data_IF_017906038252
#
_entry.id   IF_017906038252
#
_cell.length_a   1.000
_cell.length_b   1.000
_cell.length_c   1.000
_cell.angle_alpha   90.00
_cell.angle_beta   90.00
_cell.angle_gamma   90.00
#
_symmetry.space_group_name_H-M   'P 1'
#
loop_
_entity.id
_entity.type
_entity.pdbx_description
1 polymer ?
#
# COMPACT_ATOMS: atom_id res chain seq x y z
N UNK A 1 -38.32 37.58 53.79
CA UNK A 1 -37.60 36.68 51.94
C UNK A 1 -36.52 36.07 52.32
N UNK A 2 -36.32 35.31 51.60
CA UNK A 2 -35.63 34.18 51.39
C UNK A 2 -33.74 34.95 51.09
N UNK A 3 -32.94 34.70 52.35
CA UNK A 3 -31.50 34.32 51.76
C UNK A 3 -31.29 33.01 52.40
N UNK A 4 -30.39 32.38 51.57
CA UNK A 4 -30.28 31.00 51.50
C UNK A 4 -28.75 30.88 50.87
N UNK A 5 -27.75 30.88 51.55
CA UNK A 5 -26.61 30.03 51.34
C UNK A 5 -25.68 29.64 50.34
N UNK A 6 -24.42 29.93 49.97
CA UNK A 6 -23.85 29.62 49.67
C UNK A 6 -22.18 28.74 49.65
N UNK A 7 -22.17 27.67 50.49
CA UNK A 7 -21.19 27.14 50.70
C UNK A 7 -20.95 26.25 50.53
N UNK A 8 -19.67 25.57 50.23
CA UNK A 8 -18.81 24.69 49.60
C UNK A 8 -19.51 23.81 48.46
N UNK A 9 -18.35 23.84 47.56
CA UNK A 9 -18.01 22.29 46.45
C UNK A 9 -16.49 22.99 45.60
N UNK A 10 -15.52 23.04 46.50
CA UNK A 10 -13.67 23.05 45.76
C UNK A 10 -13.43 21.88 46.44
N UNK A 11 -13.32 20.31 45.79
CA UNK A 11 -13.59 19.27 46.11
C UNK A 11 -13.45 17.91 45.59
N UNK A 12 -14.08 17.90 44.19
CA UNK A 12 -14.59 16.97 43.36
C UNK A 12 -13.84 17.03 41.59
N UNK A 13 -12.72 17.07 41.13
CA UNK A 13 -12.11 17.18 39.97
C UNK A 13 -10.15 16.59 40.54
N UNK A 14 -10.04 16.03 41.19
CA UNK A 14 -8.80 15.93 40.74
C UNK A 14 -8.81 14.19 41.17
N UNK A 15 -9.87 13.10 41.55
CA UNK A 15 -9.36 11.50 41.89
C UNK A 15 -9.85 11.29 40.53
N UNK A 16 -10.38 11.72 39.04
CA UNK A 16 -10.78 11.42 38.20
C UNK A 16 -9.38 10.88 37.39
N UNK A 17 -7.96 11.37 37.67
CA UNK A 17 -6.98 10.94 36.71
C UNK A 17 -6.26 9.87 37.19
N UNK A 18 -7.00 8.78 38.33
CA UNK A 18 -6.01 7.97 39.03
C UNK A 18 -6.66 6.15 38.46
N UNK A 19 -7.40 6.19 37.43
CA UNK A 19 -7.80 5.05 37.85
C UNK A 19 -7.98 4.28 36.19
N UNK A 20 -6.99 4.79 34.97
CA UNK A 20 -6.74 4.08 33.70
C UNK A 20 -5.59 4.15 33.53
N UNK A 21 -4.47 4.02 34.40
CA UNK A 21 -3.23 3.83 33.89
C UNK A 21 -2.45 2.27 34.02
N UNK A 22 -3.18 1.80 34.41
CA UNK A 22 -2.40 0.09 33.87
C UNK A 22 -3.00 -0.71 32.59
N UNK A 23 -3.33 0.26 31.40
CA UNK A 23 -3.32 0.03 29.86
C UNK A 23 -1.75 -0.23 30.11
N UNK A 24 -1.00 -1.62 29.66
CA UNK A 24 0.24 -1.82 29.56
C UNK A 24 0.17 -0.75 27.98
N UNK A 25 1.48 0.40 27.99
CA UNK A 25 1.50 1.12 27.01
C UNK A 25 1.30 -0.01 25.49
N UNK A 26 0.95 -0.47 25.02
CA UNK A 26 1.03 -0.88 23.62
C UNK A 26 2.65 -1.07 23.24
N UNK A 27 3.34 -1.90 23.54
CA UNK A 27 4.85 -1.81 23.48
C UNK A 27 4.88 -0.98 22.12
N UNK A 28 5.35 -0.11 21.78
CA UNK A 28 5.46 0.82 20.42
C UNK A 28 6.44 -0.09 19.80
N UNK A 29 5.46 -1.10 18.96
CA UNK A 29 6.37 -2.32 18.31
C UNK A 29 6.59 -1.47 17.24
N UNK A 30 7.68 -2.01 17.40
CA UNK A 30 9.11 -1.20 16.01
C UNK A 30 7.89 -1.71 14.68
N UNK A 31 7.97 -0.76 13.76
CA UNK A 31 6.83 -0.87 12.51
C UNK A 31 7.47 -1.56 11.81
N UNK A 32 8.43 -1.48 11.38
CA UNK A 32 9.65 -2.66 10.54
C UNK A 32 10.79 -3.40 11.59
N UNK A 33 10.01 -4.44 11.99
CA UNK A 33 11.48 -5.34 12.74
C UNK A 33 12.50 -5.34 12.01
N UNK A 34 13.53 -5.54 12.73
CA UNK A 34 14.52 -5.74 12.28
C UNK A 34 15.07 -7.32 12.03
N UNK A 35 15.45 -7.90 10.67
CA UNK A 35 15.48 -9.15 10.26
C UNK A 35 16.67 -9.05 11.49
N UNK A 36 16.72 -10.44 11.80
CA UNK A 36 18.72 -11.16 12.72
C UNK A 36 19.23 -10.89 12.06
N UNK A 37 20.86 -10.53 12.03
CA UNK A 37 22.07 -10.39 11.26
C UNK A 37 22.07 -9.83 9.67
N UNK A 38 20.85 -9.29 9.28
CA UNK A 38 21.39 -8.15 8.40
C UNK A 38 21.44 -6.88 8.38
N UNK A 39 22.86 -6.63 7.51
CA UNK A 39 23.26 -4.97 7.86
C UNK A 39 22.24 -4.46 7.13
N UNK A 40 21.48 -2.86 7.86
CA UNK A 40 20.66 -1.95 7.49
C UNK A 40 21.51 -1.59 6.60
N UNK A 41 21.02 -0.92 4.82
CA UNK A 41 20.99 0.05 4.71
C UNK A 41 20.95 1.10 5.45
N UNK A 42 22.65 2.26 5.13
CA UNK A 42 21.67 3.77 5.51
C UNK A 42 20.90 4.46 5.52
N UNK A 43 20.30 5.58 6.35
CA UNK A 43 19.22 6.00 5.99
C UNK A 43 19.34 6.87 4.71
N UNK A 44 19.03 7.51 3.65
CA UNK A 44 19.58 8.09 2.77
C UNK A 44 20.23 9.37 3.07
N UNK A 45 20.70 10.68 2.56
CA UNK A 45 21.13 11.19 3.05
C UNK A 45 20.15 12.42 3.06
N UNK A 46 19.02 12.74 2.51
CA UNK A 46 18.40 13.19 2.46
C UNK A 46 16.71 13.13 2.52
N UNK A 47 15.98 12.77 3.64
CA UNK A 47 14.87 12.16 4.07
C UNK A 47 13.73 12.73 3.54
N UNK A 48 12.52 12.28 3.57
CA UNK A 48 11.18 13.00 3.05
C UNK A 48 10.69 14.40 3.97
N UNK A 49 10.65 14.08 5.47
CA UNK A 49 10.98 15.37 6.31
C UNK A 49 11.53 16.29 6.05
N UNK A 50 13.01 16.11 5.48
CA UNK A 50 13.81 17.05 5.11
C UNK A 50 12.65 18.16 4.14
N UNK A 51 12.24 17.46 3.24
CA UNK A 51 11.50 18.19 2.08
C UNK A 51 10.27 18.63 2.28
N UNK A 52 9.62 18.08 3.68
CA UNK A 52 8.21 18.66 4.10
C UNK A 52 8.73 19.78 5.11
N UNK A 53 9.81 19.68 5.81
CA UNK A 53 10.33 21.18 6.47
C UNK A 53 11.05 22.29 5.48
N UNK A 54 10.71 21.61 4.46
CA UNK A 54 11.95 22.85 3.56
C UNK A 54 13.56 22.83 3.41
N UNK A 55 13.77 22.06 4.49
CA UNK A 55 15.38 22.13 4.23
C UNK A 55 16.34 21.04 3.07
N UNK A 56 15.25 20.53 2.39
CA UNK A 56 15.98 20.21 1.05
C UNK A 56 15.01 19.85 0.34
N UNK A 57 15.20 19.53 -1.39
CA UNK A 57 14.07 19.79 -2.33
C UNK A 57 13.93 18.52 -2.40
N UNK A 58 12.52 18.48 -3.29
CA UNK A 58 12.25 16.77 -3.50
C UNK A 58 12.55 16.16 -5.01
N UNK A 59 14.03 17.11 -5.77
CA UNK A 59 14.96 16.56 -6.29
C UNK A 59 16.07 15.83 -5.54
N UNK A 60 16.53 16.57 -4.77
CA UNK A 60 17.63 16.24 -3.94
C UNK A 60 17.44 14.51 -3.08
N UNK A 61 15.95 14.61 -2.79
CA UNK A 61 15.44 13.35 -2.19
C UNK A 61 15.46 12.37 -3.18
N UNK A 62 14.64 12.82 -4.30
CA UNK A 62 14.75 11.50 -5.17
C UNK A 62 16.41 11.23 -5.29
N UNK A 63 16.90 12.20 -5.66
CA UNK A 63 18.30 11.50 -6.33
C UNK A 63 18.95 10.56 -4.60
N UNK A 64 19.07 10.80 -3.46
CA UNK A 64 19.32 10.10 -2.29
C UNK A 64 18.39 8.97 -2.63
N UNK A 65 17.61 8.40 -2.51
CA UNK A 65 16.65 7.31 -2.45
C UNK A 65 17.21 6.65 -3.81
N UNK A 66 17.47 7.48 -4.59
CA UNK A 66 18.04 6.75 -6.06
C UNK A 66 18.97 6.03 -5.62
N UNK A 67 20.04 6.77 -5.65
CA UNK A 67 21.72 6.38 -5.12
C UNK A 67 21.39 5.06 -4.01
N UNK A 68 20.55 5.57 -3.48
CA UNK A 68 20.22 4.38 -2.17
C UNK A 68 20.03 2.67 -2.98
N UNK A 69 18.71 2.71 -3.37
CA UNK A 69 18.58 1.60 -4.39
C UNK A 69 19.55 1.10 -5.31
N UNK A 70 20.26 2.29 -6.11
CA UNK A 70 21.71 1.39 -7.05
C UNK A 70 22.54 0.67 -6.33
N UNK A 71 22.89 1.22 -4.73
CA UNK A 71 23.76 0.75 -3.94
C UNK A 71 23.45 -0.43 -3.44
N UNK A 72 21.97 -0.85 -2.99
CA UNK A 72 21.82 -2.11 -2.79
C UNK A 72 21.62 -3.66 -3.29
N UNK A 73 21.89 -3.27 -4.36
CA UNK A 73 21.87 -4.52 -5.30
C UNK A 73 23.04 -4.99 -5.97
N UNK A 74 24.36 -4.63 -5.47
CA UNK A 74 25.25 -5.48 -5.63
C UNK A 74 25.63 -6.30 -5.04
N UNK A 75 25.03 -6.84 -4.00
CA UNK A 75 24.89 -8.38 -2.94
C UNK A 75 23.50 -8.67 -3.34
N UNK A 76 23.56 -9.99 -3.25
CA UNK A 76 22.55 -10.82 -3.70
C UNK A 76 21.35 -10.56 -2.01
N UNK A 77 20.12 -9.42 -2.60
CA UNK A 77 19.57 -9.07 -1.15
C UNK A 77 18.27 -10.31 -0.94
N UNK A 78 18.54 -10.58 0.25
CA UNK A 78 17.86 -11.39 0.99
C UNK A 78 15.90 -11.10 0.64
N UNK A 79 15.31 -11.86 0.78
CA UNK A 79 14.38 -11.61 0.66
C UNK A 79 13.71 -11.22 1.81
N UNK A 80 14.29 -11.37 3.25
CA UNK A 80 14.07 -10.92 4.65
C UNK A 80 14.57 -9.10 4.38
N UNK A 81 15.81 -8.87 3.71
CA UNK A 81 16.40 -7.58 3.07
C UNK A 81 15.10 -6.71 2.48
N UNK A 82 14.50 -7.87 1.47
CA UNK A 82 13.65 -6.98 0.48
C UNK A 82 12.45 -6.58 1.74
N UNK A 83 11.63 -7.78 2.17
CA UNK A 83 10.71 -7.21 3.28
C UNK A 83 11.01 -5.94 3.60
N UNK A 84 12.00 -5.87 4.69
CA UNK A 84 12.29 -4.99 5.44
C UNK A 84 12.28 -3.60 4.85
N UNK A 85 13.14 -3.60 3.97
CA UNK A 85 12.94 -2.07 2.51
C UNK A 85 11.80 -1.72 2.40
N UNK A 86 10.89 -2.83 1.90
CA UNK A 86 9.36 -2.45 1.53
C UNK A 86 8.71 -1.56 2.54
N UNK A 87 9.04 -2.32 3.67
CA UNK A 87 8.40 -2.29 5.57
C UNK A 87 8.82 -0.52 5.37
N UNK A 88 10.40 -0.57 5.54
CA UNK A 88 10.63 1.53 5.86
C UNK A 88 10.38 2.22 4.79
N UNK A 89 10.34 1.86 3.30
CA UNK A 89 9.79 2.58 2.08
C UNK A 89 8.40 2.82 2.66
N UNK A 90 7.68 2.47 3.26
CA UNK A 90 6.24 2.46 3.34
C UNK A 90 5.86 3.24 4.90
N UNK A 91 6.62 3.43 5.82
CA UNK A 91 6.85 3.67 7.26
C UNK A 91 6.45 5.28 7.59
N UNK A 92 5.10 5.61 7.64
CA UNK A 92 4.92 7.32 8.08
C UNK A 92 5.92 7.77 9.15
N UNK A 93 6.40 9.07 8.73
CA UNK A 93 7.26 9.58 9.60
C UNK A 93 8.92 8.84 9.31
N UNK A 94 8.96 7.83 8.52
CA UNK A 94 10.36 7.33 8.42
C UNK A 94 11.08 8.04 7.19
N UNK A 95 12.44 7.67 6.73
CA UNK A 95 13.13 8.83 6.02
C UNK A 95 12.94 8.48 4.72
N UNK A 96 11.95 7.48 4.08
CA UNK A 96 11.40 7.55 2.76
C UNK A 96 9.76 8.22 2.41
N UNK A 97 8.88 8.12 3.88
CA UNK A 97 7.87 8.44 3.43
C UNK A 97 7.46 9.61 4.81
N UNK A 98 6.96 11.17 4.55
CA UNK A 98 6.45 11.86 5.47
C UNK A 98 5.26 12.49 4.61
N UNK A 99 4.39 12.78 5.18
CA UNK A 99 2.91 13.86 4.40
C UNK A 99 2.72 13.27 3.01
N UNK A 100 2.86 14.57 1.97
CA UNK A 100 3.27 14.59 0.91
C UNK A 100 4.55 13.92 0.34
N UNK A 101 5.67 13.66 0.74
CA UNK A 101 6.61 12.94 0.54
C UNK A 101 7.16 12.05 0.36
N UNK A 102 6.74 11.11 -0.78
CA UNK A 102 6.80 9.54 -0.85
C UNK A 102 7.34 9.34 -2.25
N UNK A 103 7.73 7.93 -1.79
CA UNK A 103 7.90 7.59 -3.15
C UNK A 103 6.47 6.38 -3.76
N UNK A 104 7.28 6.65 -5.04
CA UNK A 104 6.16 5.48 -6.11
C UNK A 104 7.19 5.12 -7.44
N UNK A 105 7.45 3.58 -7.36
CA UNK A 105 7.94 3.38 -8.40
C UNK A 105 7.61 2.41 -9.58
N UNK A 106 7.73 3.08 -10.39
CA UNK A 106 7.02 2.05 -11.69
C UNK A 106 8.24 1.08 -12.68
N UNK A 107 7.58 0.84 -13.16
CA UNK A 107 8.40 -0.05 -14.45
C UNK A 107 8.29 0.29 -15.87
N UNK A 108 8.92 0.08 -16.44
CA UNK A 108 9.60 0.75 -18.09
C UNK A 108 7.86 0.91 -18.88
N UNK A 109 6.62 0.07 -18.52
CA UNK A 109 5.39 0.01 -18.96
C UNK A 109 4.67 0.79 -18.54
N UNK A 110 5.26 2.20 -17.72
CA UNK A 110 4.10 3.09 -16.82
C UNK A 110 3.50 1.99 -15.78
N UNK A 111 3.25 1.09 -15.15
CA UNK A 111 3.13 0.54 -14.40
C UNK A 111 3.11 0.61 -12.42
N UNK A 112 2.53 0.83 -11.70
CA UNK A 112 3.32 0.79 -10.50
C UNK A 112 3.57 -0.46 -9.88
N UNK A 113 4.99 -0.14 -9.73
CA UNK A 113 5.44 -1.47 -8.75
C UNK A 113 5.18 -1.39 -7.88
N UNK A 114 5.49 -0.51 -6.88
CA UNK A 114 5.28 0.02 -5.58
C UNK A 114 4.79 1.23 -4.91
N UNK A 115 3.90 1.65 -3.98
CA UNK A 115 3.61 2.93 -3.67
C UNK A 115 3.88 2.96 -2.11
N UNK A 116 4.87 3.99 -1.88
CA UNK A 116 4.96 4.23 -0.22
C UNK A 116 3.65 4.02 0.21
N UNK A 117 2.64 5.14 -0.10
CA UNK A 117 1.52 5.28 0.80
C UNK A 117 0.25 4.45 0.47
N UNK A 118 -0.35 4.06 -0.66
CA UNK A 118 -1.01 3.53 -0.67
C UNK A 118 -0.59 2.10 -1.90
N UNK A 119 -0.55 0.73 -1.16
CA UNK A 119 0.03 -0.41 -1.67
C UNK A 119 -1.95 -0.96 -2.66
N UNK A 120 -2.63 -0.53 -2.71
CA UNK A 120 -3.85 -1.38 -3.02
C UNK A 120 -3.68 -0.27 -4.83
N UNK A 121 -3.17 0.90 -5.16
CA UNK A 121 -2.73 1.12 -6.28
C UNK A 121 -1.94 0.92 -7.02
N UNK A 122 -0.84 -0.21 -6.62
CA UNK A 122 -0.15 -0.94 -7.32
C UNK A 122 -0.11 -2.08 -8.09
N UNK A 123 0.33 -2.44 -9.27
CA UNK A 123 0.26 -3.01 -10.39
C UNK A 123 -0.85 -2.17 -11.71
N UNK A 124 -1.47 -1.00 -10.85
CA UNK A 124 -2.13 -0.18 -11.61
C UNK A 124 -1.02 0.41 -12.84
N UNK A 125 -1.69 0.31 -14.25
CA UNK A 125 -0.80 1.16 -14.81
C UNK A 125 -1.37 2.90 -14.99
N UNK A 126 -0.34 3.95 -15.13
CA UNK A 126 -0.48 5.23 -15.37
C UNK A 126 -1.55 5.55 -16.58
N UNK A 127 -2.41 6.63 -16.56
CA UNK A 127 -2.77 6.73 -18.05
C UNK A 127 -2.03 7.37 -18.88
N UNK A 128 -2.21 7.46 -20.27
CA UNK A 128 -0.96 7.38 -21.45
C UNK A 128 -0.93 8.82 -21.53
N UNK A 129 -1.17 9.72 -20.76
CA UNK A 129 -1.04 11.11 -21.23
C UNK A 129 0.03 11.44 -19.97
N UNK A 130 -0.59 10.64 -18.60
CA UNK A 130 0.46 11.16 -17.50
C UNK A 130 1.84 10.47 -17.32
N UNK A 131 1.89 9.09 -17.86
CA UNK A 131 2.81 8.39 -18.16
C UNK A 131 4.18 8.94 -19.40
N UNK A 132 3.05 10.12 -20.34
CA UNK A 132 4.50 10.58 -21.95
C UNK A 132 4.67 12.12 -21.09
N UNK A 133 3.77 12.31 -20.31
CA UNK A 133 3.98 13.41 -19.81
C UNK A 133 5.65 13.60 -18.69
N UNK A 134 5.67 12.03 -17.88
CA UNK A 134 6.33 12.07 -17.36
C UNK A 134 7.98 11.72 -18.14
N UNK A 135 7.97 10.58 -19.00
CA UNK A 135 8.84 10.39 -19.80
C UNK A 135 9.27 11.79 -20.84
N UNK A 136 8.35 12.50 -21.07
CA UNK A 136 8.82 14.05 -21.92
C UNK A 136 9.93 14.54 -21.01
N UNK A 137 9.36 14.91 -19.90
CA UNK A 137 10.38 15.38 -18.74
C UNK A 137 12.27 14.90 -18.38
N UNK A 138 11.95 13.48 -18.60
CA UNK A 138 13.23 12.35 -18.59
C UNK A 138 14.00 13.10 -19.88
N UNK A 139 13.28 13.72 -20.71
CA UNK A 139 14.08 13.90 -22.03
C UNK A 139 13.77 12.53 -23.29
N UNK A 140 12.60 11.69 -22.86
CA UNK A 140 12.36 10.89 -23.85
C UNK A 140 11.68 11.47 -25.52
N UNK A 141 12.27 11.50 -26.20
CA UNK A 141 11.56 11.72 -27.91
C UNK A 141 10.13 11.11 -28.02
N UNK A 142 9.74 12.85 -28.52
CA UNK A 142 7.98 12.25 -29.13
C UNK A 142 8.51 11.42 -29.97
N UNK A 143 8.91 10.57 -30.48
CA UNK A 143 8.98 9.88 -31.76
C UNK A 143 8.72 8.24 -31.03
N UNK A 144 9.48 8.66 -29.74
CA UNK A 144 9.73 7.03 -28.84
C UNK A 144 8.82 6.89 -28.08
N UNK A 145 7.45 7.83 -27.65
CA UNK A 145 6.63 8.28 -27.16
C UNK A 145 5.12 7.87 -27.98
N UNK A 146 5.29 8.77 -29.29
CA UNK A 146 4.60 7.79 -30.30
C UNK A 146 4.44 6.16 -30.66
N UNK A 147 5.53 6.17 -30.70
CA UNK A 147 6.28 4.46 -31.06
C UNK A 147 5.41 3.52 -29.49
N UNK A 148 5.91 3.73 -28.61
CA UNK A 148 4.67 3.26 -27.31
C UNK A 148 3.49 3.47 -27.55
N UNK A 149 2.41 4.20 -28.05
CA UNK A 149 1.44 4.46 -28.26
C UNK A 149 0.89 3.69 -29.44
N UNK A 150 2.05 3.10 -30.57
CA UNK A 150 1.48 2.50 -32.00
C UNK A 150 0.63 1.59 -31.62
N UNK A 151 -0.46 0.95 -32.16
CA UNK A 151 -1.15 0.05 -32.35
C UNK A 151 0.01 -1.14 -33.34
N UNK A 152 0.68 -0.82 -33.92
CA UNK A 152 1.49 -1.83 -34.68
C UNK A 152 3.01 -2.29 -34.11
N UNK A 153 2.97 -3.96 -33.39
CA UNK A 153 3.59 -4.02 -32.53
C UNK A 153 5.11 -4.30 -32.84
N UNK A 154 5.52 -4.20 -34.17
CA UNK A 154 7.01 -3.91 -34.16
C UNK A 154 7.59 -2.36 -33.97
N UNK A 155 6.73 -1.48 -34.65
CA UNK A 155 7.13 -0.16 -34.03
C UNK A 155 6.39 -0.45 -32.47
N UNK A 156 6.06 -0.40 -31.94
CA UNK A 156 5.87 -0.52 -30.16
C UNK A 156 7.14 -1.17 -29.51
N UNK A 157 7.82 -2.69 -30.26
CA UNK A 157 8.68 -3.12 -29.17
C UNK A 157 10.32 -2.54 -29.58
N UNK A 158 10.04 -1.32 -31.06
CA UNK A 158 11.71 -0.83 -31.38
C UNK A 158 11.62 0.56 -30.27
N UNK A 159 10.47 1.65 -30.03
CA UNK A 159 10.29 2.08 -29.25
C UNK A 159 10.54 1.92 -27.64
N UNK A 160 9.86 0.59 -27.43
CA UNK A 160 10.08 -0.36 -26.01
C UNK A 160 11.09 -0.19 -25.71
N UNK A 161 12.47 -0.78 -26.91
CA UNK A 161 13.88 -1.16 -26.85
C UNK A 161 14.71 0.13 -26.65
N UNK A 162 14.18 1.21 -27.53
CA UNK A 162 14.61 2.66 -27.66
C UNK A 162 14.54 3.13 -25.66
N UNK A 163 13.32 2.97 -25.64
CA UNK A 163 12.79 3.73 -24.15
C UNK A 163 14.25 3.17 -22.99
N UNK A 164 13.94 1.59 -23.30
CA UNK A 164 15.18 1.31 -22.36
C UNK A 164 16.39 1.55 -22.00
N UNK A 165 16.88 1.96 -23.29
CA UNK A 165 18.42 1.97 -23.74
C UNK A 165 18.47 3.77 -23.29
N UNK A 166 17.73 4.57 -23.31
CA UNK A 166 17.43 5.76 -22.62
C UNK A 166 17.78 5.50 -21.14
N UNK A 167 16.62 4.92 -20.86
CA UNK A 167 16.45 5.04 -19.00
C UNK A 167 17.83 4.59 -18.47
N UNK A 168 18.46 3.69 -18.81
CA UNK A 168 19.83 3.19 -18.51
C UNK A 168 21.04 4.38 -18.56
N UNK A 169 20.61 5.12 -18.92
CA UNK A 169 21.59 6.86 -19.21
C UNK A 169 21.08 6.75 -18.09
N UNK A 170 20.26 6.71 -17.02
CA UNK A 170 19.61 6.95 -15.60
C UNK A 170 19.08 9.01 -15.44
N UNK A 171 18.22 9.19 -16.76
CA UNK A 171 18.15 10.70 -16.71
C UNK A 171 17.26 10.66 -15.67
N UNK A 172 16.69 11.95 -15.02
CA UNK A 172 15.73 12.72 -13.75
C UNK A 172 15.52 14.19 -14.37
N UNK A 173 14.58 14.22 -13.70
CA UNK A 173 14.05 16.20 -13.93
C UNK A 173 12.47 15.70 -13.36
N UNK A 174 12.56 17.45 -12.74
CA UNK A 174 10.96 17.36 -12.16
C UNK A 174 10.43 17.52 -13.62
N UNK A 175 8.65 17.25 -13.26
CA UNK A 175 8.12 16.92 -14.32
C UNK A 175 6.44 17.64 -13.49
N UNK A 176 5.62 18.53 -14.24
CA UNK A 176 4.55 19.49 -14.03
C UNK A 176 3.24 19.44 -14.88
N UNK A 177 2.21 18.08 -14.59
CA UNK A 177 0.62 18.18 -15.36
C UNK A 177 0.00 18.44 -14.61
N UNK A 178 0.02 19.71 -13.43
CA UNK A 178 -0.70 19.87 -13.08
C UNK A 178 -1.03 21.34 -14.07
N UNK A 179 -0.50 22.19 -14.40
CA UNK A 179 -0.91 22.80 -15.58
C UNK A 179 -1.90 22.48 -16.23
N UNK A 180 -2.76 23.43 -17.32
CA UNK A 180 -3.20 22.96 -18.62
C UNK A 180 -2.33 23.47 -19.35
N UNK A 181 -2.12 22.77 -20.56
CA UNK A 181 -1.67 23.44 -21.84
C UNK A 181 -3.13 23.42 -22.63
N UNK A 182 -3.41 24.70 -23.37
CA UNK A 182 -4.15 25.06 -23.72
C UNK A 182 -4.24 24.30 -25.41
N UNK A 183 -5.19 23.39 -25.28
CA UNK A 183 -5.90 22.92 -26.98
C UNK A 183 -4.85 21.59 -27.06
N UNK A 184 -4.30 21.31 -26.10
CA UNK A 184 -3.36 20.01 -26.06
C UNK A 184 -3.59 18.80 -24.69
N UNK A 185 -3.85 19.32 -23.51
CA UNK A 185 -4.63 18.37 -22.27
C UNK A 185 -5.20 19.91 -21.03
N UNK A 186 -6.00 18.87 -20.46
CA UNK A 186 -6.56 19.35 -19.35
C UNK A 186 -5.49 19.95 -18.38
N UNK A 187 -4.71 20.34 -16.91
CA UNK A 187 -4.54 20.06 -15.92
C UNK A 187 -4.90 18.80 -15.18
N UNK A 188 -3.74 18.10 -14.90
CA UNK A 188 -4.19 16.94 -13.92
C UNK A 188 -3.98 17.10 -12.19
N UNK A 189 -4.50 17.27 -11.69
CA UNK A 189 -4.63 17.76 -10.35
C UNK A 189 -3.56 16.33 -9.81
N UNK A 190 -2.47 16.76 -8.73
CA UNK A 190 -1.35 15.92 -7.80
C UNK A 190 -0.43 15.43 -8.50
N UNK A 191 -0.75 16.00 -10.19
CA UNK A 191 0.49 14.70 -11.39
C UNK A 191 1.81 15.71 -11.07
N UNK A 192 2.54 16.07 -10.70
CA UNK A 192 3.60 16.58 -10.65
C UNK A 192 4.81 16.49 -9.74
N UNK A 193 6.02 16.29 -9.92
CA UNK A 193 6.65 16.13 -8.96
C UNK A 193 8.11 15.90 -9.33
N UNK A 194 8.96 14.62 -8.48
CA UNK A 194 10.57 14.57 -9.27
C UNK A 194 10.56 13.09 -10.00
N UNK A 195 10.87 12.90 -11.13
CA UNK A 195 11.06 11.78 -11.79
C UNK A 195 12.62 11.30 -11.69
N UNK A 196 12.89 10.15 -11.75
CA UNK A 196 14.48 9.88 -11.96
C UNK A 196 14.31 8.38 -12.47
N UNK A 197 15.14 7.85 -13.47
CA UNK A 197 15.17 6.63 -13.73
C UNK A 197 16.33 6.05 -12.96
N UNK A 198 16.59 4.56 -12.97
CA UNK A 198 17.84 3.72 -12.17
C UNK A 198 17.61 2.57 -12.65
N UNK A 199 18.46 1.50 -12.85
CA UNK A 199 18.68 0.31 -13.33
C UNK A 199 18.74 -0.36 -11.96
N UNK A 200 17.32 -1.11 -11.70
CA UNK A 200 17.25 -2.13 -10.99
C UNK A 200 19.09 -2.77 -10.45
N UNK A 201 19.26 -2.80 -9.44
CA UNK A 201 20.48 -4.21 -9.49
C UNK A 201 20.32 -5.38 -9.16
N UNK A 202 19.11 -5.87 -9.04
CA UNK A 202 18.48 -6.94 -8.56
C UNK A 202 17.78 -7.46 -9.90
N UNK A 203 17.51 -6.56 -10.74
CA UNK A 203 16.60 -7.35 -11.83
C UNK A 203 17.48 -6.94 -13.62
N UNK A 204 18.78 -6.28 -12.80
CA UNK A 204 19.19 -5.33 -13.57
C UNK A 204 17.99 -4.27 -15.58
N UNK A 205 16.98 -4.21 -14.41
CA UNK A 205 15.76 -3.47 -14.98
C UNK A 205 15.97 -1.97 -14.78
N UNK A 206 15.53 -1.29 -16.31
CA UNK A 206 15.28 0.54 -15.32
C UNK A 206 14.02 0.45 -14.83
N UNK A 207 13.87 1.37 -13.98
CA UNK A 207 12.94 1.43 -13.11
C UNK A 207 12.63 3.03 -13.31
N UNK A 208 11.32 3.43 -13.07
CA UNK A 208 11.43 5.14 -12.49
C UNK A 208 10.96 4.82 -10.87
N UNK A 209 11.86 5.96 -10.24
CA UNK A 209 11.32 6.79 -9.82
C UNK A 209 11.00 7.92 -9.32
N UNK A 210 9.86 7.65 -8.77
CA UNK A 210 8.75 9.42 -8.41
C UNK A 210 8.65 9.58 -7.20
N UNK A 211 9.23 11.05 -6.78
CA UNK A 211 8.81 11.23 -5.73
C UNK A 211 8.13 12.27 -5.54
N UNK A 212 7.46 12.59 -4.39
CA UNK A 212 6.34 13.67 -3.96
C UNK A 212 5.34 13.83 -5.40
N UNK A 213 4.89 12.32 -6.04
CA UNK A 213 3.42 12.03 -6.90
C UNK A 213 2.61 12.16 -5.90
N UNK A 214 1.30 12.41 -5.97
CA UNK A 214 0.39 12.32 -5.00
C UNK A 214 -0.37 11.71 -5.98
N UNK A 215 0.24 10.70 -6.30
CA UNK A 215 -0.61 9.94 -7.03
C UNK A 215 -1.63 8.78 -6.26
N UNK A 216 -3.19 8.83 -6.84
CA UNK A 216 -4.27 7.91 -6.72
C UNK A 216 -4.96 7.29 -7.86
N UNK A 217 -6.12 6.68 -7.18
CA UNK A 217 -6.43 6.08 -8.49
C UNK A 217 -7.46 6.83 -9.71
N UNK A 218 -7.61 8.11 -9.71
CA UNK A 218 -7.91 8.71 -10.69
C UNK A 218 -6.86 9.01 -12.30
N UNK A 219 -5.34 8.58 -11.23
CA UNK A 219 -4.55 8.89 -12.32
C UNK A 219 -4.32 7.63 -13.10
N UNK A 220 -4.85 6.33 -12.58
CA UNK A 220 -4.72 5.08 -12.96
C UNK A 220 -5.53 4.44 -14.48
N UNK A 221 -5.21 3.86 -15.19
CA UNK A 221 -6.18 3.67 -16.56
C UNK A 221 -7.25 2.66 -16.13
N UNK A 222 -8.25 2.52 -16.16
CA UNK A 222 -9.23 1.58 -16.14
C UNK A 222 -8.51 0.52 -16.88
N UNK A 223 -8.50 -0.75 -16.66
CA UNK A 223 -7.74 -2.23 -17.14
C UNK A 223 -8.76 -2.80 -17.08
N UNK A 224 -8.88 -3.44 -18.11
CA UNK A 224 -9.99 -4.64 -18.20
C UNK A 224 -9.10 -6.30 -17.63
N UNK A 225 -9.93 -6.25 -16.74
CA UNK A 225 -9.50 -7.54 -15.92
C UNK A 225 -9.92 -8.30 -16.67
N UNK A 226 -9.00 -9.52 -16.90
CA UNK A 226 -9.25 -11.01 -16.99
C UNK A 226 -9.36 -11.86 -15.97
N UNK A 227 -10.64 -12.11 -15.48
CA UNK A 227 -10.34 -12.89 -14.17
C UNK A 227 -10.51 -14.50 -14.20
N UNK A 228 -10.37 -14.90 -15.71
CA UNK A 228 -10.62 -15.94 -15.78
C UNK A 228 -12.11 -16.29 -15.62
N UNK A 229 -12.29 -18.11 -15.91
CA UNK A 229 -13.79 -18.21 -15.70
C UNK A 229 -13.65 -19.72 -14.40
N UNK A 230 -13.89 -18.76 -13.44
CA UNK A 230 -13.67 -20.36 -12.38
C UNK A 230 -14.63 -20.54 -12.03
N UNK A 231 -14.73 -21.51 -11.59
CA UNK A 231 -16.25 -22.45 -11.16
C UNK A 231 -16.51 -22.27 -9.81
N UNK A 232 -15.66 -21.34 -9.29
CA UNK A 232 -16.29 -20.99 -8.02
C UNK A 232 -16.21 -19.35 -7.36
N UNK A 233 -16.87 -18.84 -6.72
CA UNK A 233 -16.36 -17.68 -6.71
C UNK A 233 -16.62 -17.18 -4.98
N UNK A 234 -15.19 -16.20 -4.52
CA UNK A 234 -15.39 -15.70 -3.23
C UNK A 234 -16.51 -15.55 -2.93
N UNK A 235 -17.72 -15.48 -3.26
CA UNK A 235 -19.33 -15.04 -3.24
C UNK A 235 -20.17 -16.65 -2.46
N UNK A 236 -19.02 -17.40 -3.25
CA UNK A 236 -19.75 -18.93 -2.58
C UNK A 236 -19.27 -19.79 -1.82
N UNK A 237 -18.44 -19.22 -1.04
CA UNK A 237 -17.54 -19.63 -0.15
C UNK A 237 -18.42 -19.95 0.99
N UNK A 238 -18.91 -20.82 1.84
CA UNK A 238 -19.63 -20.82 2.83
C UNK A 238 -19.36 -21.77 4.43
N UNK A 239 -18.11 -22.39 3.57
CA UNK A 239 -17.76 -23.83 4.19
C UNK A 239 -16.40 -24.31 3.95
N UNK A 240 -15.64 -25.46 4.04
CA UNK A 240 -14.66 -26.00 4.13
C UNK A 240 -14.53 -26.30 2.44
N UNK A 241 -15.70 -27.11 2.09
CA UNK A 241 -15.56 -27.71 1.09
C UNK A 241 -15.06 -26.57 -0.27
N UNK A 242 -16.13 -25.33 -0.45
CA UNK A 242 -16.42 -24.38 -0.97
C UNK A 242 -14.89 -23.73 -0.82
N UNK A 243 -14.38 -23.50 0.46
CA UNK A 243 -13.16 -22.56 0.65
C UNK A 243 -11.72 -23.63 0.13
N UNK A 244 -12.08 -24.58 -0.02
CA UNK A 244 -10.64 -25.71 -0.90
C UNK A 244 -10.98 -24.98 -2.28
N UNK A 245 -12.16 -25.34 -2.60
CA UNK A 245 -12.06 -25.57 -4.02
C UNK A 245 -11.66 -23.63 -4.78
N UNK A 246 -12.19 -22.90 -3.75
CA UNK A 246 -11.71 -21.27 -3.96
C UNK A 246 -10.21 -21.26 -4.45
N UNK A 247 -9.75 -21.55 -2.90
CA UNK A 247 -8.04 -21.41 -3.43
C UNK A 247 -7.71 -22.30 -4.53
N UNK A 248 -8.39 -23.44 -4.77
CA UNK A 248 -7.54 -24.43 -5.64
C UNK A 248 -8.26 -23.84 -7.23
N UNK A 249 -9.40 -22.98 -7.57
CA UNK A 249 -8.86 -22.15 -8.45
C UNK A 249 -8.54 -21.10 -8.65
N UNK A 250 -7.90 -20.53 -8.00
CA UNK A 250 -7.09 -19.35 -7.67
C UNK A 250 -5.97 -19.34 -7.59
N UNK A 251 -5.23 -20.75 -7.28
CA UNK A 251 -4.14 -21.57 -7.52
C UNK A 251 -3.96 -21.41 -9.13
N UNK A 252 -5.28 -22.17 -9.75
CA UNK A 252 -5.12 -22.25 -11.41
C UNK A 252 -5.29 -21.44 -12.57
N UNK A 253 -5.82 -20.31 -12.09
CA UNK A 253 -5.93 -18.81 -12.55
C UNK A 253 -4.64 -18.53 -12.61
N UNK A 254 -3.86 -18.16 -11.94
CA UNK A 254 -2.53 -17.58 -11.53
C UNK A 254 -1.92 -18.41 -12.00
N UNK A 255 -1.72 -19.88 -12.04
CA UNK A 255 -0.65 -20.73 -12.39
C UNK A 255 -0.45 -21.23 -14.17
N UNK A 256 -1.66 -20.49 -14.66
CA UNK A 256 -2.44 -20.28 -15.42
C UNK A 256 -1.88 -19.31 -16.64
N UNK A 257 -2.47 -18.12 -15.81
CA UNK A 257 -1.88 -16.55 -16.22
C UNK A 257 -0.11 -16.53 -16.24
N UNK A 258 0.58 -16.86 -15.08
CA UNK A 258 2.23 -17.01 -15.18
C UNK A 258 2.70 -18.55 -16.23
N UNK A 259 2.21 -19.50 -16.56
CA UNK A 259 2.59 -20.38 -17.66
C UNK A 259 2.36 -19.56 -19.18
N UNK A 260 1.22 -18.98 -19.26
CA UNK A 260 0.89 -18.51 -20.36
C UNK A 260 2.18 -17.39 -21.24
N UNK A 261 2.99 -16.42 -19.81
CA UNK A 261 4.11 -15.89 -20.25
C UNK A 261 5.00 -16.63 -20.57
N UNK A 262 6.38 -16.10 -21.95
CA UNK A 262 7.40 -16.63 -22.22
C UNK A 262 8.74 -16.31 -21.87
N UNK A 263 8.77 -14.99 -21.54
CA UNK A 263 9.40 -13.86 -21.22
C UNK A 263 9.00 -13.23 -20.06
N UNK A 264 10.40 -13.12 -19.28
CA UNK A 264 10.21 -12.22 -17.77
C UNK A 264 9.57 -10.97 -17.65
N UNK A 265 9.42 -9.94 -18.60
CA UNK A 265 8.44 -8.99 -19.06
C UNK A 265 6.64 -9.68 -18.74
N UNK A 266 6.59 -10.62 -19.67
CA UNK A 266 5.26 -11.06 -19.85
C UNK A 266 5.11 -11.69 -18.82
N UNK A 267 6.14 -12.17 -17.88
CA UNK A 267 5.54 -12.62 -16.85
C UNK A 267 5.04 -11.67 -15.50
N UNK A 268 6.39 -10.85 -15.50
CA UNK A 268 5.60 -9.19 -14.40
C UNK A 268 4.09 -8.32 -15.31
N UNK A 269 3.72 -8.51 -16.49
CA UNK A 269 3.13 -8.35 -16.82
C UNK A 269 1.75 -9.20 -16.41
N UNK A 270 1.90 -10.13 -16.56
CA UNK A 270 0.44 -11.16 -16.19
C UNK A 270 0.08 -11.04 -14.40
N UNK A 271 1.25 -11.21 -14.17
CA UNK A 271 1.29 -11.30 -12.28
C UNK A 271 0.84 -9.85 -11.66
N UNK A 272 0.89 -8.79 -12.40
CA UNK A 272 0.55 -7.48 -12.21
C UNK A 272 -0.82 -7.77 -12.33
N UNK A 273 -1.40 -7.92 -13.84
CA UNK A 273 -2.83 -8.39 -13.55
C UNK A 273 -3.54 -9.15 -13.19
N UNK A 274 -3.03 -10.20 -12.61
CA UNK A 274 -3.46 -11.16 -11.84
C UNK A 274 -3.76 -10.56 -10.14
N UNK A 275 -2.68 -9.77 -9.77
CA UNK A 275 -2.53 -9.12 -8.85
C UNK A 275 -3.96 -8.06 -8.43
N UNK A 276 -4.08 -7.57 -9.98
CA UNK A 276 -5.33 -6.48 -9.99
C UNK A 276 -6.51 -7.63 -9.49
N UNK A 277 -6.46 -8.68 -10.31
CA UNK A 277 -7.89 -9.43 -10.44
C UNK A 277 -8.46 -10.08 -8.68
N UNK A 278 -7.24 -9.98 -8.06
CA UNK A 278 -6.99 -10.46 -7.05
C UNK A 278 -7.80 -9.79 -5.60
N UNK A 279 -7.50 -8.19 -6.22
CA UNK A 279 -8.00 -6.98 -5.07
C UNK A 279 -9.47 -6.81 -5.38
N UNK A 280 -9.88 -6.77 -7.03
CA UNK A 280 -11.30 -6.26 -7.40
C UNK A 280 -12.17 -6.52 -6.91
N UNK A 281 -12.67 -5.71 -5.85
CA UNK A 281 -13.57 -6.35 -4.93
C UNK A 281 -15.15 -6.57 -5.38
N UNK A 282 -15.20 -6.49 -6.90
CA UNK A 282 -16.38 -6.63 -7.78
C UNK A 282 -16.13 -7.91 -8.40
N UNK A 283 -14.70 -8.59 -8.45
CA UNK A 283 -14.23 -9.48 -9.46
C UNK A 283 -15.33 -10.66 -8.60
N UNK A 284 -14.71 -12.00 -9.36
CA UNK A 284 -14.45 -13.37 -8.27
C UNK A 284 -13.72 -13.70 -7.41
N UNK A 285 -12.86 -13.23 -7.13
CA UNK A 285 -11.24 -13.47 -6.23
C UNK A 285 -11.60 -13.05 -5.21
N UNK A 286 -12.65 -11.91 -4.97
CA UNK A 286 -12.63 -10.60 -3.15
C UNK A 286 -14.42 -10.35 -3.55
N UNK A 287 -14.84 -11.25 -2.45
CA UNK A 287 -15.95 -10.97 -2.05
C UNK A 287 -16.04 -10.44 -0.98
N UNK A 288 -16.78 -9.61 0.05
CA UNK A 288 -16.08 -9.31 1.50
C UNK A 288 -15.31 -9.65 2.16
N UNK A 289 -15.72 -10.23 2.96
CA UNK A 289 -14.62 -11.19 3.99
C UNK A 289 -13.92 -12.07 3.20
N UNK A 290 -14.57 -12.83 2.36
CA UNK A 290 -13.47 -13.81 1.89
C UNK A 290 -12.84 -13.10 0.51
N UNK A 291 -11.01 -13.25 0.75
CA UNK A 291 -10.11 -12.60 0.14
C UNK A 291 -9.24 -13.58 -0.31
N UNK A 292 -8.01 -13.42 -0.44
CA UNK A 292 -6.85 -14.16 -1.76
C UNK A 292 -5.77 -13.45 -1.05
N UNK A 293 -4.99 -13.64 -0.23
CA UNK A 293 -3.46 -13.58 -0.08
C UNK A 293 -2.35 -14.74 -0.74
N UNK A 294 -1.27 -13.91 -1.17
CA UNK A 294 0.00 -14.70 -1.64
C UNK A 294 1.26 -14.34 -0.67
N UNK A 295 2.30 -15.41 -0.05
CA UNK A 295 2.97 -15.42 0.73
C UNK A 295 4.33 -16.39 -0.09
N UNK A 296 5.52 -15.48 -0.23
CA UNK A 296 6.47 -16.06 -0.57
C UNK A 296 7.08 -16.70 0.97
N UNK A 297 7.14 -18.22 0.77
CA UNK A 297 8.08 -19.09 1.85
C UNK A 297 8.92 -18.96 1.76
N UNK A 298 9.98 -18.61 0.84
CA UNK A 298 11.46 -18.30 1.37
C UNK A 298 11.64 -16.75 2.01
N UNK A 299 10.76 -15.75 1.42
CA UNK A 299 10.93 -14.30 2.53
C UNK A 299 9.94 -14.65 3.60
N UNK A 300 8.83 -15.13 3.90
CA UNK A 300 7.50 -15.07 4.94
C UNK A 300 7.10 -13.22 4.46
N UNK A 301 7.13 -13.20 3.18
CA UNK A 301 6.51 -11.93 2.82
C UNK A 301 5.06 -12.35 2.15
N UNK A 302 4.08 -11.30 2.39
CA UNK A 302 2.96 -11.49 1.56
C UNK A 302 3.35 -10.77 0.59
N UNK A 303 3.66 -11.03 -0.57
CA UNK A 303 3.39 -10.20 -1.90
C UNK A 303 1.72 -10.02 -3.06
N UNK A 304 0.79 -10.25 -2.57
CA UNK A 304 0.14 -10.10 -2.52
C UNK A 304 -1.28 -9.75 -1.75
N UNK A 305 -1.97 -9.27 -1.12
CA UNK A 305 -3.34 -9.35 -0.48
C UNK A 305 -4.25 -8.80 -0.24
N UNK A 306 -5.78 -9.51 -0.90
CA UNK A 306 -6.86 -9.02 -1.78
C UNK A 306 -7.49 -7.50 -0.87
N UNK A 307 -7.40 -8.28 0.53
CA UNK A 307 -8.38 -6.90 1.43
C UNK A 307 -7.73 -5.79 2.00
N UNK A 308 -6.54 -6.19 2.42
CA UNK A 308 -5.44 -4.80 3.01
C UNK A 308 -3.70 -4.93 2.00
N UNK A 309 -3.64 -4.62 1.24
CA UNK A 309 -2.33 -4.52 0.71
C UNK A 309 -1.80 -3.53 1.30
N UNK A 310 -2.26 -2.24 1.59
CA UNK A 310 -1.35 -1.37 2.50
C UNK A 310 -1.01 -1.96 4.41
N UNK A 311 -1.48 -3.23 5.05
CA UNK A 311 -0.82 -3.23 6.20
C UNK A 311 0.12 -4.48 6.12
N UNK A 312 0.11 -5.27 4.56
CA UNK A 312 0.58 -7.04 4.62
C UNK A 312 1.53 -6.99 3.80
N UNK A 313 1.53 -6.60 2.40
CA UNK A 313 1.91 -6.20 1.65
C UNK A 313 3.35 -5.77 1.62
N UNK A 314 4.73 -6.58 1.15
CA UNK A 314 6.01 -6.07 1.18
C UNK A 314 6.00 -5.80 2.87
N UNK A 315 5.84 -6.35 3.98
CA UNK A 315 6.05 -6.39 5.14
C UNK A 315 6.33 -7.58 5.57
N UNK A 316 7.99 -7.61 6.64
CA UNK A 316 7.79 -9.27 7.67
C UNK A 316 6.25 -9.46 8.59
N UNK A 317 6.16 -10.58 8.17
CA UNK A 317 4.96 -10.88 8.62
C UNK A 317 4.86 -11.49 10.47
N UNK A 318 6.29 -11.83 10.36
CA UNK A 318 6.89 -13.03 11.51
C UNK A 318 6.68 -12.62 13.03
N UNK A 319 6.83 -11.40 13.43
CA UNK A 319 6.40 -11.07 15.16
C UNK A 319 5.24 -10.83 15.45
N UNK A 320 4.46 -9.85 14.48
CA UNK A 320 3.33 -9.04 14.11
C UNK A 320 1.77 -9.71 14.97
N UNK A 321 1.36 -9.90 13.58
CA UNK A 321 0.17 -11.04 13.47
C UNK A 321 -0.44 -12.10 14.78
N UNK A 322 -0.34 -11.71 15.76
CA UNK A 322 -1.34 -12.86 16.74
C UNK A 322 -2.08 -12.91 16.60
N UNK A 323 -2.80 -13.87 16.81
CA UNK A 323 -4.06 -14.41 17.29
C UNK A 323 -4.61 -13.63 18.16
N UNK A 324 -5.52 -13.11 18.18
CA UNK A 324 -6.07 -12.29 19.67
C UNK A 324 -6.19 -12.79 20.46
N UNK A 325 -6.87 -14.14 20.17
CA UNK A 325 -7.45 -15.32 21.45
C UNK A 325 -6.28 -16.17 22.22
N UNK A 326 -5.54 -16.46 21.11
CA UNK A 326 -4.75 -17.65 21.69
C UNK A 326 -3.28 -16.86 22.18
N UNK A 327 -2.83 -15.67 21.67
CA UNK A 327 -1.93 -15.21 21.29
C UNK A 327 -0.48 -15.35 20.49
N UNK A 328 -0.92 -16.90 20.01
CA UNK A 328 -0.01 -17.47 18.52
C UNK A 328 0.27 -16.80 17.58
N UNK A 329 1.22 -17.06 17.15
CA UNK A 329 1.28 -16.22 15.71
C UNK A 329 0.42 -17.16 14.61
N UNK A 330 -0.41 -15.61 13.98
CA UNK A 330 -0.46 -16.69 12.68
C UNK A 330 -0.38 -17.24 11.51
N UNK A 331 1.16 -16.82 10.98
CA UNK A 331 1.63 -17.16 9.80
C UNK A 331 2.18 -18.25 10.12
N UNK A 332 3.03 -18.96 11.55
CA UNK A 332 3.09 -20.09 11.44
C UNK A 332 1.97 -21.34 11.61
N UNK A 333 1.01 -21.05 12.17
CA UNK A 333 0.06 -22.43 11.64
C UNK A 333 -0.70 -22.13 10.28
N UNK A 334 -0.55 -20.82 9.59
CA UNK A 334 -0.93 -20.97 8.19
C UNK A 334 -0.12 -21.94 7.60
N UNK A 335 1.44 -21.59 7.66
CA UNK A 335 2.00 -23.02 7.22
C UNK A 335 2.24 -24.12 7.27
N UNK A 336 2.27 -24.13 8.28
CA UNK A 336 1.53 -25.67 9.15
C UNK A 336 0.47 -26.40 7.69
N UNK A 337 -0.80 -25.54 8.14
CA UNK A 337 -1.68 -25.75 7.05
C UNK A 337 -1.46 -26.20 5.81
N UNK A 338 -0.62 -25.09 5.00
CA UNK A 338 -0.45 -25.25 3.24
C UNK A 338 0.31 -26.20 3.50
N UNK A 339 1.38 -26.88 4.43
CA UNK A 339 2.57 -28.47 4.08
C UNK A 339 1.73 -29.18 4.43
N UNK A 340 0.64 -29.54 5.62
CA UNK A 340 0.57 -31.05 5.87
C UNK A 340 -0.18 -31.49 5.19
N UNK A 341 -0.69 -31.57 3.32
CA UNK A 341 -0.31 -32.49 2.70
C UNK A 341 -0.40 -31.49 1.13
N UNK A 342 -0.14 -32.24 0.19
CA UNK A 342 0.24 -31.95 -1.16
C UNK A 342 -1.09 -31.06 -1.90
N UNK A 343 -2.53 -31.41 -1.12
CA UNK A 343 -3.26 -29.79 -1.34
C UNK A 343 -3.91 -29.18 -0.80
N UNK A 344 -2.78 -29.05 0.66
CA UNK A 344 -2.93 -28.08 1.46
C UNK A 344 -3.58 -28.42 2.42
N UNK A 345 -4.19 -27.62 3.63
CA UNK A 345 -4.82 -27.86 5.41
C UNK A 345 -5.50 -26.51 5.61
N UNK A 346 -6.29 -26.86 6.64
CA UNK A 346 -7.26 -26.31 7.00
C UNK A 346 -6.76 -25.61 8.41
N UNK A 347 -6.91 -24.10 8.92
CA UNK A 347 -6.61 -23.81 10.18
C UNK A 347 -7.48 -22.98 10.88
N UNK A 348 -7.99 -22.88 11.70
CA UNK A 348 -8.46 -21.93 12.58
C UNK A 348 -7.95 -20.71 13.15
N UNK A 349 -8.34 -19.48 13.23
CA UNK A 349 -7.40 -18.68 14.12
C UNK A 349 -8.18 -17.31 13.92
N UNK A 350 -7.88 -16.52 15.31
CA UNK A 350 -8.29 -15.04 15.49
C UNK A 350 -8.37 -13.94 14.31
N UNK A 351 -9.15 -12.93 13.86
CA UNK A 351 -8.61 -11.98 12.88
C UNK A 351 -9.55 -11.14 12.37
N UNK A 352 -9.42 -10.26 12.19
CA UNK A 352 -10.01 -8.64 12.11
C UNK A 352 -10.75 -8.85 10.47
N UNK A 353 -12.64 -8.70 10.72
CA UNK A 353 -13.44 -9.18 9.80
C UNK A 353 -13.18 -7.36 8.79
N UNK A 354 -12.36 -7.43 7.70
CA UNK A 354 -12.76 -6.13 6.71
C UNK A 354 -14.08 -5.74 6.56
N UNK A 355 -15.19 -6.18 6.76
CA UNK A 355 -16.40 -5.83 6.54
C UNK A 355 -17.23 -5.46 7.13
N UNK A 356 -16.67 -5.51 8.77
CA UNK A 356 -17.48 -5.25 10.08
C UNK A 356 -16.25 -4.55 11.17
N UNK A 357 -16.22 -3.48 10.72
CA UNK A 357 -15.19 -2.26 11.69
C UNK A 357 -15.46 -2.68 13.21
N UNK A 358 -16.76 -3.02 13.33
CA UNK A 358 -17.67 -3.78 14.96
C UNK A 358 -17.62 -4.87 15.22
N UNK A 359 -16.68 -5.46 14.50
CA UNK A 359 -16.50 -6.95 15.01
C UNK A 359 -15.25 -6.86 16.31
N UNK A 360 -15.69 -8.06 16.98
CA UNK A 360 -14.53 -8.00 18.08
C UNK A 360 -13.76 -9.12 17.33
N UNK A 361 -12.22 -9.11 17.60
CA UNK A 361 -11.83 -9.93 16.97
C UNK A 361 -11.49 -10.90 17.24
N UNK A 362 -12.17 -11.86 18.65
CA UNK A 362 -12.82 -12.80 18.57
C UNK A 362 -13.93 -13.57 17.78
N UNK A 363 -13.88 -13.25 16.59
CA UNK A 363 -14.46 -14.22 16.22
C UNK A 363 -13.64 -15.13 15.06
N UNK A 364 -14.02 -16.72 14.91
CA UNK A 364 -12.84 -17.43 14.43
C UNK A 364 -13.05 -17.41 13.06
N UNK A 365 -11.61 -17.17 12.13
CA UNK A 365 -11.83 -17.38 10.96
C UNK A 365 -11.18 -18.78 10.41
N UNK A 366 -12.38 -19.49 9.79
CA UNK A 366 -11.59 -20.87 8.98
C UNK A 366 -10.90 -20.08 8.11
N UNK A 367 -9.45 -20.73 7.85
CA UNK A 367 -8.45 -20.24 6.46
C UNK A 367 -8.15 -22.04 5.93
N UNK A 368 -7.96 -21.82 4.49
CA UNK A 368 -7.25 -22.71 3.73
C UNK A 368 -6.01 -22.16 3.12
N UNK A 369 -4.77 -23.29 3.11
CA UNK A 369 -3.94 -22.56 3.27
C UNK A 369 -3.14 -23.87 1.79
N UNK A 370 -2.49 -23.32 0.54
CA UNK A 370 -2.18 -24.68 0.29
C UNK A 370 -0.59 -23.74 -0.80
N UNK A 371 0.72 -24.50 -0.73
CA UNK A 371 1.63 -24.32 -0.71
C UNK A 371 1.60 -25.05 -2.30
N UNK A 372 2.13 -24.50 -3.61
CA UNK A 372 3.30 -24.49 -4.47
C UNK A 372 4.24 -24.05 -4.86
N UNK A 373 5.13 -24.49 -5.72
CA UNK A 373 5.96 -24.04 -6.70
C UNK A 373 6.37 -23.39 -8.10
N UNK A 374 6.87 -22.61 -8.03
CA UNK A 374 6.65 -21.78 -9.38
C UNK A 374 8.17 -22.16 -9.73
N UNK A 375 8.34 -22.75 -10.72
CA UNK A 375 9.70 -22.27 -11.81
C UNK A 375 9.42 -21.38 -12.92
N UNK A 376 11.01 -20.47 -12.45
CA UNK A 376 10.80 -19.56 -14.05
C UNK A 376 12.50 -19.55 -14.26
N UNK A 377 12.47 -19.75 -15.67
CA UNK A 377 13.70 -19.50 -16.12
C UNK A 377 14.53 -18.30 -16.14
N UNK A 378 15.35 -17.88 -15.98
CA UNK A 378 16.28 -16.67 -15.68
C UNK A 378 16.66 -16.93 -17.11
N UNK A 379 17.78 -15.24 -17.74
CA UNK A 379 17.65 -14.90 -19.30
C UNK A 379 19.24 -16.28 -19.24
N UNK A 380 19.50 -16.63 -18.52
CA UNK A 380 21.16 -17.79 -18.73
C UNK A 380 20.35 -19.29 -19.08
N UNK A 381 18.68 -19.25 -18.73
CA UNK A 381 18.33 -20.54 -18.84
C UNK A 381 18.29 -20.97 -17.62
N UNK A 382 19.14 -20.68 -16.25
CA UNK A 382 19.08 -21.51 -14.56
C UNK A 382 17.10 -21.14 -14.56
N UNK A 383 16.73 -22.16 -13.87
CA UNK A 383 15.65 -22.29 -13.09
C UNK A 383 15.42 -21.94 -12.15
N UNK A 384 14.54 -21.30 -11.63
CA UNK A 384 14.62 -20.31 -10.24
C UNK A 384 13.51 -21.09 -9.69
N UNK A 385 13.37 -21.39 -8.27
CA UNK A 385 12.21 -22.10 -7.93
C UNK A 385 11.38 -21.26 -6.59
N UNK A 386 10.79 -20.86 -7.04
CA UNK A 386 9.87 -19.63 -5.61
C UNK A 386 8.94 -20.66 -5.01
N UNK A 387 8.63 -21.19 -3.92
CA UNK A 387 7.77 -21.97 -2.68
C UNK A 387 7.12 -20.15 -2.44
N UNK A 388 5.62 -20.77 -2.76
CA UNK A 388 4.42 -19.64 -2.36
C UNK A 388 3.46 -20.39 -2.04
N UNK A 389 2.43 -19.91 -0.74
CA UNK A 389 1.51 -19.99 -0.11
C UNK A 389 0.70 -18.68 -0.65
N UNK A 390 -0.72 -19.95 -1.12
CA UNK A 390 -1.73 -19.66 -1.78
C UNK A 390 -2.79 -19.80 -0.42
N UNK A 391 -3.80 -18.76 0.37
CA UNK A 391 -4.64 -19.06 1.03
C UNK A 391 -5.70 -17.85 1.22
N UNK A 392 -6.63 -18.42 1.82
CA UNK A 392 -7.92 -17.85 2.12
C UNK A 392 -8.53 -18.28 2.97
N UNK A 393 -9.85 -16.89 3.77
CA UNK A 393 -10.75 -17.99 4.75
C UNK A 393 -12.26 -17.27 4.68
N UNK A 394 -12.83 -17.78 5.92
CA UNK A 394 -14.53 -17.73 5.46
C UNK A 394 -14.92 -17.69 7.28
N UNK A 395 -15.42 -16.35 7.42
CA UNK A 395 -16.02 -16.61 9.08
C UNK A 395 -16.86 -17.39 9.07
N UNK A 396 -17.23 -18.23 9.34
CA UNK A 396 -18.09 -19.06 10.12
C UNK A 396 -18.79 -18.41 11.03
N UNK A 397 -20.20 -17.87 10.48
CA UNK A 397 -21.10 -17.37 11.63
C UNK A 397 -21.54 -18.60 12.06
N UNK A 398 -21.52 -18.81 14.05
CA UNK A 398 -22.06 -20.02 13.77
C UNK A 398 -23.47 -19.78 14.19
N UNK A 399 -23.89 -20.69 12.99
CA UNK A 399 -25.27 -19.73 12.25
C UNK A 399 -26.36 -20.15 13.50
N UNK A 400 -26.60 -18.52 13.11
CA UNK A 400 -27.49 -17.93 13.51
C UNK A 400 -29.12 -18.73 13.27
N UNK A 401 -29.42 -19.09 14.05
CA UNK A 401 -31.14 -19.37 13.91
C UNK A 401 -32.21 -18.29 13.27
N UNK A 402 -32.42 -18.48 12.22
CA UNK A 402 -32.54 -17.47 10.96
C UNK A 402 -33.77 -16.37 11.55
N UNK A 403 -34.26 -17.19 12.75
CA UNK A 403 -35.45 -16.00 13.46
C UNK A 403 -34.39 -14.57 13.46
N UNK A 404 -33.13 -14.61 13.95
CA UNK A 404 -32.99 -13.12 14.73
C UNK A 404 -32.36 -11.97 13.50
N UNK A 405 -32.99 -12.04 12.49
CA UNK A 405 -32.16 -11.16 11.03
C UNK A 405 -33.18 -9.58 11.43
N UNK A 406 -34.23 -9.74 12.00
CA UNK A 406 -35.85 -8.40 12.11
C UNK A 406 -35.08 -7.76 13.07
N UNK A 407 -34.30 -8.20 14.80
CA UNK A 407 -33.92 -7.36 15.52
C UNK A 407 -33.00 -6.84 15.48
N UNK A 408 -31.89 -7.07 13.95
CA UNK A 408 -30.49 -6.30 14.46
C UNK A 408 -30.76 -4.72 13.75
N UNK A 409 -31.87 -4.59 12.69
CA UNK A 409 -32.68 -3.51 12.14
C UNK A 409 -32.89 -2.52 13.30
N UNK A 410 -33.55 -3.01 14.72
CA UNK A 410 -33.80 -1.97 15.37
C UNK A 410 -32.52 -0.95 16.35
N UNK A 411 -31.00 -2.37 16.45
CA UNK A 411 -30.05 -2.17 17.01
C UNK A 411 -28.99 -1.02 16.70
N UNK A 412 -29.31 -0.91 14.86
CA UNK A 412 -28.54 -0.68 14.24
C UNK A 412 -28.44 0.79 14.05
N UNK A 413 -29.91 1.20 13.82
CA UNK A 413 -30.32 2.85 13.61
C UNK A 413 -29.70 3.43 14.20
N UNK A 414 -29.33 3.45 16.43
CA UNK A 414 -28.87 4.56 17.00
C UNK A 414 -27.19 4.56 17.08
N UNK A 415 -26.46 3.37 16.32
CA UNK A 415 -25.15 3.52 15.95
C UNK A 415 -24.76 3.96 14.64
N UNK A 416 -25.38 3.93 13.18
CA UNK A 416 -25.60 4.87 12.59
C UNK A 416 -25.90 6.21 12.89
N UNK A 417 -26.52 6.77 13.45
CA UNK A 417 -26.43 7.82 14.10
C UNK A 417 -25.37 8.78 14.52
N UNK A 418 -24.42 7.96 15.52
CA UNK A 418 -22.89 8.15 16.02
C UNK A 418 -22.31 8.09 14.97
N UNK A 419 -21.74 7.41 14.35
CA UNK A 419 -20.87 7.06 13.09
C UNK A 419 -20.98 8.09 12.21
N UNK A 420 -22.28 8.18 12.25
CA UNK A 420 -22.58 9.80 10.93
C UNK A 420 -22.02 11.52 12.10
N UNK A 421 -22.23 11.23 13.26
CA UNK A 421 -21.52 12.32 14.04
C UNK A 421 -20.12 12.14 14.23
N UNK A 422 -19.44 11.32 14.06
CA UNK A 422 -18.28 11.21 14.16
C UNK A 422 -17.19 11.67 12.63
N UNK A 423 -17.86 10.92 11.79
CA UNK A 423 -17.25 11.57 11.00
C UNK A 423 -17.31 13.02 10.01
N UNK A 424 -18.34 13.22 10.77
CA UNK A 424 -18.58 14.76 10.46
C UNK A 424 -17.65 15.69 11.31
N UNK A 425 -17.17 15.45 12.33
CA UNK A 425 -16.29 16.08 13.85
C UNK A 425 -15.00 16.21 13.07
N UNK A 426 -14.56 14.75 12.23
CA UNK A 426 -13.04 14.61 11.79
C UNK A 426 -13.08 15.58 10.45
N UNK A 427 -14.16 15.21 9.68
CA UNK A 427 -14.18 16.00 8.50
C UNK A 427 -13.98 17.76 8.71
N UNK A 428 -14.58 18.24 9.64
CA UNK A 428 -14.77 19.99 10.29
C UNK A 428 -13.40 19.81 10.45
N UNK A 429 -12.59 19.17 12.06
CA UNK A 429 -11.39 19.24 12.54
C UNK A 429 -10.87 19.60 11.18
N UNK A 430 -10.82 18.41 10.73
CA UNK A 430 -9.54 18.40 9.41
C UNK A 430 -9.58 20.14 8.81
N UNK A 431 -10.94 20.29 8.36
CA UNK A 431 -10.91 22.16 7.53
C UNK A 431 -10.55 22.81 8.89
N UNK A 432 -10.90 23.06 10.12
CA UNK A 432 -10.06 23.85 10.84
C UNK A 432 -8.71 24.25 10.69
N UNK A 433 -8.14 22.95 11.10
CA UNK A 433 -6.85 22.96 11.04
C UNK A 433 -6.25 23.93 9.91
N UNK A 434 -6.91 23.24 8.34
CA UNK A 434 -6.22 24.06 7.39
C UNK A 434 -6.60 25.16 7.02
N UNK A 435 -7.55 25.55 7.34
CA UNK A 435 -8.03 27.34 7.79
C UNK A 435 -7.28 27.72 8.67
N UNK A 436 -6.70 27.64 10.20
CA UNK A 436 -5.65 28.13 11.00
C UNK A 436 -4.22 27.90 10.35
N UNK A 437 -3.65 26.74 9.24
CA UNK A 437 -2.71 27.23 8.87
C UNK A 437 -2.69 28.42 7.31
N UNK A 438 -3.46 28.29 7.38
CA UNK A 438 -3.72 29.00 5.81
C UNK A 438 -3.56 30.71 6.39
N UNK A 439 -4.06 30.98 7.67
CA UNK A 439 -4.22 32.51 8.22
C UNK A 439 -2.26 33.26 7.99
N UNK A 440 -2.46 34.41 7.14
CA UNK A 440 -1.64 34.97 7.35
C UNK A 440 -0.91 35.57 8.57
N UNK A 441 -0.34 35.62 9.23
CA UNK A 441 0.46 36.38 10.35
C UNK A 441 -0.22 37.85 10.48
N UNK A 442 -0.97 38.27 10.90
CA UNK A 442 -1.67 39.39 11.65
C UNK A 442 -0.19 40.64 11.41
N UNK A 443 -0.48 41.08 10.33
CA UNK A 443 0.40 42.50 10.45
C UNK A 443 -0.02 43.45 11.82
N UNK A 444 0.78 43.30 12.42
CA UNK A 444 0.76 44.20 14.07
C UNK A 444 1.01 45.55 13.63
N UNK A 445 -0.59 45.98 14.59
CA UNK A 445 -1.21 47.30 14.60
C UNK A 445 -0.22 48.01 15.60
N UNK A 446 0.72 49.12 14.69
CA UNK A 446 1.59 49.82 15.51
C UNK A 446 0.86 50.99 16.04
N UNK A 447 0.01 51.09 17.64
CA UNK A 447 -0.45 52.22 17.77
C UNK A 447 0.68 53.12 18.83
N UNK A 448 0.97 54.31 18.26
CA UNK A 448 1.46 55.41 18.75
C UNK A 448 2.21 55.75 20.27
N UNK A 449 3.25 56.45 19.88
CA UNK A 449 3.82 57.14 20.81
C UNK A 449 4.70 58.36 20.91
N UNK A 450 4.35 59.57 20.90
CA UNK A 450 5.21 60.72 20.57
C UNK A 450 5.49 60.95 22.24
N UNK A 451 6.76 61.38 22.23
CA UNK A 451 7.36 61.88 23.55
C UNK A 451 8.87 62.98 23.02
N UNK A 452 8.25 64.27 22.97
CA UNK A 452 9.53 65.16 23.15
C UNK A 452 9.88 65.48 24.20
N UNK A 453 11.49 66.26 24.52
CA UNK A 453 11.83 67.22 25.14
C UNK A 453 12.46 65.92 26.60
N UNK A 454 13.28 66.34 27.33
CA UNK A 454 14.50 67.13 27.18
C UNK A 454 15.38 66.92 27.68
N UNK A 455 16.60 67.61 27.69
CA UNK A 455 18.41 68.36 28.15
C UNK A 455 19.39 67.01 28.46
N UNK A 456 20.15 67.38 27.61
CA UNK A 456 21.78 66.82 28.24
C UNK A 456 22.90 66.48 27.76
#
# INVERSE_FOLDING_TARGET
>A
MKTGIYLFLVGGLLVLAGVFSDARPALAQEACPHPPGVTLPPDPPVTAQQVENGSATQGQFALAVRAQFKSQGSETVSAEQLAFAGCRLRLEGGPMRSGSTYIVTLTPDGRVFLHAKDMSLSAGSLKPAIYAGILSALGVPGTVLAGLASPDPAIGNRARSALLQLLEREPHAEFDLTSAVPGVRPGIPGASGYAAAYVSANTEQPRLLLAGFDLDASHLRDEVIDYGNPAITARDVVDRATLKQFVTEALRFLGGALRSARTTAESRAAFAKARLALRDPNGPWRHGSVYLYLLDRTSNIIVVHGAFPDQFELRPLVPTVRDVVTGKLVLPQVLEAASSSPEGGFVEYYFDDPDDDTDSADIPKLGYAREFTRTTSAADGTEISTHLVIGSGVYLRASEPVARQTNAVKAVLPQVMRAMTASTVDAVSGRIQQATASTPPAKGFSLGGASTLADA
#
